data_IF_835095057956
#
_entry.id   IF_835095057956
#
_cell.length_a   1.000
_cell.length_b   1.000
_cell.length_c   1.000
_cell.angle_alpha   90.00
_cell.angle_beta   90.00
_cell.angle_gamma   90.00
#
_symmetry.space_group_name_H-M   'P 1'
#
loop_
_entity.id
_entity.type
_entity.pdbx_description
1 polymer ?
#
# COMPACT_ATOMS: atom_id res chain seq x y z
N UNK A 1 -4.26 -3.41 15.92
CA UNK A 1 -4.38 -3.87 14.06
C UNK A 1 -4.53 -2.27 13.34
N UNK A 2 -3.59 -2.21 12.66
CA UNK A 2 -3.75 -0.96 12.04
C UNK A 2 -4.55 -0.54 10.77
N UNK A 3 -4.93 0.26 10.71
CA UNK A 3 -6.25 0.46 9.25
C UNK A 3 -4.90 1.02 7.84
N UNK A 4 -4.98 0.37 6.84
CA UNK A 4 -3.83 1.34 5.84
C UNK A 4 -4.80 0.87 4.46
N UNK A 5 -4.43 1.83 3.76
CA UNK A 5 -4.78 2.19 2.25
C UNK A 5 -3.80 1.58 1.59
N UNK A 6 -3.75 1.45 0.50
CA UNK A 6 -3.08 1.00 -0.65
C UNK A 6 -2.82 1.75 -1.47
N UNK A 7 -2.08 2.64 -1.66
CA UNK A 7 -1.90 3.49 -3.19
C UNK A 7 -1.65 2.95 -4.23
N UNK A 8 -2.33 2.87 -5.32
CA UNK A 8 -2.46 2.07 -6.58
C UNK A 8 -3.16 0.49 -6.44
N UNK A 9 -3.33 -0.09 -7.53
CA UNK A 9 -4.22 -1.19 -7.29
C UNK A 9 -3.88 -2.01 -8.53
N UNK A 10 -2.57 -1.81 -8.60
CA UNK A 10 -1.92 -3.02 -10.42
C UNK A 10 -1.31 -3.86 -9.57
N UNK A 11 -0.51 -4.62 -10.20
CA UNK A 11 0.44 -5.60 -10.24
C UNK A 11 1.05 -5.41 -8.96
N UNK A 12 1.69 -4.38 -8.84
CA UNK A 12 2.59 -4.08 -7.34
C UNK A 12 1.72 -4.29 -6.06
N UNK A 13 0.82 -3.50 -6.36
CA UNK A 13 -0.14 -3.15 -5.04
C UNK A 13 -1.27 -4.73 -4.71
N UNK A 14 -1.01 -5.35 -6.21
CA UNK A 14 -1.79 -6.99 -5.54
C UNK A 14 -0.43 -7.68 -4.66
N UNK A 15 0.81 -7.67 -5.29
CA UNK A 15 1.51 -8.15 -4.59
C UNK A 15 1.58 -8.06 -3.19
N UNK A 16 1.81 -6.89 -2.87
CA UNK A 16 1.65 -6.46 -1.38
C UNK A 16 0.55 -6.88 -0.71
N UNK A 17 -0.76 -6.75 -1.04
CA UNK A 17 -1.95 -7.67 -0.32
C UNK A 17 -1.68 -8.60 -0.34
N UNK A 18 -1.02 -9.80 -1.51
CA UNK A 18 -1.27 -10.80 -0.89
C UNK A 18 0.37 -11.29 -0.13
N UNK A 19 1.26 -10.39 -0.04
CA UNK A 19 2.16 -10.56 0.89
C UNK A 19 1.36 -9.89 2.58
N UNK A 20 0.82 -9.57 2.72
CA UNK A 20 -0.02 -9.00 4.18
C UNK A 20 -0.45 -10.36 4.01
N UNK A 21 -1.46 -10.82 3.49
CA UNK A 21 -2.38 -11.93 3.44
C UNK A 21 -1.52 -13.20 4.55
N UNK A 22 -0.33 -13.58 2.98
CA UNK A 22 0.14 -14.77 3.75
C UNK A 22 1.17 -14.72 4.88
N UNK A 23 1.70 -12.95 5.30
CA UNK A 23 2.38 -12.62 6.09
C UNK A 23 1.28 -13.17 7.85
N UNK A 24 0.12 -12.81 7.78
CA UNK A 24 -0.48 -13.39 8.93
C UNK A 24 -1.10 -14.91 8.96
N UNK A 25 -0.99 -14.99 8.17
CA UNK A 25 -1.47 -16.73 7.96
C UNK A 25 -0.18 -17.72 8.35
N UNK A 26 1.25 -17.19 7.69
CA UNK A 26 2.20 -17.45 8.39
C UNK A 26 2.63 -17.42 10.08
N UNK A 27 2.31 -16.14 10.76
CA UNK A 27 2.80 -16.03 11.97
C UNK A 27 1.34 -15.58 12.76
N UNK A 28 0.29 -15.72 12.17
CA UNK A 28 -0.88 -16.00 12.84
C UNK A 28 -1.30 -14.00 13.76
N UNK A 29 -0.69 -13.38 13.37
CA UNK A 29 -0.89 -11.95 13.82
C UNK A 29 -1.42 -11.10 12.60
N UNK A 30 -2.31 -10.63 13.19
CA UNK A 30 -2.92 -9.61 12.16
C UNK A 30 -2.32 -7.81 12.60
N UNK A 31 -0.98 -7.66 12.08
CA UNK A 31 -0.74 -6.56 12.68
C UNK A 31 -1.45 -5.04 11.49
N UNK A 32 -1.58 -5.65 10.16
CA UNK A 32 -2.37 -4.32 9.19
C UNK A 32 -3.32 -5.06 8.73
N UNK A 33 -4.47 -4.19 8.36
CA UNK A 33 -5.80 -4.42 7.58
C UNK A 33 -6.00 -3.41 6.61
N UNK A 34 -5.89 -3.82 5.65
CA UNK A 34 -6.49 -2.98 3.99
C UNK A 34 -7.43 -3.04 4.21
N UNK A 35 -8.10 -1.92 4.30
CA UNK A 35 -9.53 -1.41 4.41
C UNK A 35 -10.10 -0.67 2.54
N UNK A 36 -8.65 -0.58 1.89
CA UNK A 36 -8.80 0.19 0.60
C UNK A 36 -7.64 0.07 -0.66
N UNK A 37 -8.28 0.51 -1.62
CA UNK A 37 -7.26 0.77 -2.79
C UNK A 37 -7.56 1.86 -3.60
N UNK A 38 -6.77 2.87 -4.04
CA UNK A 38 -6.83 3.61 -4.64
C UNK A 38 -5.88 3.19 -6.22
N UNK A 39 -6.71 4.28 -7.36
CA UNK A 39 -6.19 4.24 -8.07
C UNK A 39 -6.86 5.10 -9.14
N UNK A 40 -6.23 6.13 -9.93
CA UNK A 40 -6.67 6.59 -10.89
C UNK A 40 -7.36 5.77 -12.26
N UNK A 41 -6.94 4.39 -12.30
CA UNK A 41 -7.53 3.63 -13.53
C UNK A 41 -8.30 2.23 -12.85
N UNK A 42 -9.63 2.33 -13.20
CA UNK A 42 -10.09 1.56 -12.42
C UNK A 42 -10.13 0.15 -12.97
N UNK A 43 -9.89 -0.02 -14.12
CA UNK A 43 -9.50 -0.93 -14.47
C UNK A 43 -8.28 -1.82 -14.30
N UNK A 44 -7.36 -1.33 -13.49
CA UNK A 44 -6.34 -1.73 -12.46
C UNK A 44 -6.84 -2.50 -11.82
N UNK A 45 -7.86 -2.04 -10.72
CA UNK A 45 -8.39 -2.49 -9.68
C UNK A 45 -8.58 -4.14 -10.17
N UNK A 46 -9.83 -4.17 -11.91
CA UNK A 46 -10.51 -5.46 -11.80
C UNK A 46 -9.50 -6.17 -12.43
N UNK A 47 -8.29 -6.29 -12.48
CA UNK A 47 -7.70 -6.80 -13.23
C UNK A 47 -7.05 -7.68 -11.81
N UNK A 48 -7.02 -7.47 -10.64
CA UNK A 48 -6.94 -8.75 -9.64
C UNK A 48 -7.73 -8.86 -8.95
N UNK A 49 -7.73 -9.77 -7.70
CA UNK A 49 -8.83 -10.37 -6.71
C UNK A 49 -7.82 -9.29 -5.58
N UNK A 50 -8.46 -8.16 -5.20
CA UNK A 50 -7.86 -7.47 -3.77
C UNK A 50 -8.95 -7.79 -3.19
N UNK A 51 -7.86 -7.42 -2.02
CA UNK A 51 -9.30 -8.36 -0.54
C UNK A 51 -9.88 -7.31 0.16
N UNK A 52 -9.54 -5.46 -0.72
CA UNK A 52 -10.55 -4.86 -0.03
C UNK A 52 -10.88 -3.70 -0.74
N UNK A 53 -11.90 -3.06 -0.94
CA UNK A 53 -12.80 -1.86 -2.25
C UNK A 53 -11.54 -1.27 -2.86
N UNK A 54 -11.73 -0.57 -3.87
CA UNK A 54 -11.40 0.76 -4.54
C UNK A 54 -12.34 1.69 -4.10
N UNK A 55 -11.43 2.85 -3.19
CA UNK A 55 -11.95 3.67 -2.65
C UNK A 55 -12.01 5.21 -3.25
N UNK A 56 -11.47 5.06 -4.68
CA UNK A 56 -11.33 6.08 -5.66
C UNK A 56 -10.13 6.12 -6.38
N UNK A 57 -10.21 7.40 -6.53
CA UNK A 57 -8.87 7.78 -7.53
C UNK A 57 -7.85 8.13 -6.58
N UNK A 58 -6.53 8.21 -6.87
CA UNK A 58 -5.52 8.83 -6.09
C UNK A 58 -5.23 10.34 -6.23
N UNK A 59 -5.64 10.96 -7.20
CA UNK A 59 -5.51 12.52 -7.63
C UNK A 59 -6.65 12.97 -6.73
N UNK A 60 -7.95 12.48 -6.66
CA UNK A 60 -9.42 13.15 -5.78
C UNK A 60 -9.46 12.77 -4.62
N UNK A 61 -7.91 11.63 -4.09
CA UNK A 61 -8.00 11.11 -2.78
C UNK A 61 -7.92 12.13 -1.48
N UNK A 62 -8.98 12.82 -0.90
CA UNK A 62 -8.80 13.52 0.31
C UNK A 62 -8.15 12.50 1.33
N UNK A 63 -6.91 12.88 2.08
CA UNK A 63 -5.70 12.39 2.70
C UNK A 63 -6.45 12.98 4.15
N UNK A 64 -6.69 11.70 5.27
CA UNK A 64 -7.23 12.39 6.52
C UNK A 64 -5.71 12.07 7.29
N UNK A 65 -5.50 13.05 8.21
CA UNK A 65 -4.25 13.02 8.63
C UNK A 65 -4.50 12.19 9.72
N UNK A 66 -2.96 11.50 9.86
CA UNK A 66 -2.78 10.29 10.58
C UNK A 66 -3.09 8.94 9.66
N UNK A 67 -3.88 8.58 9.47
CA UNK A 67 -4.43 7.85 8.46
C UNK A 67 -3.26 7.25 7.57
N UNK A 68 -2.87 5.48 7.64
CA UNK A 68 -1.90 4.76 7.20
C UNK A 68 -2.06 4.59 5.78
N UNK A 69 -0.50 4.36 5.18
CA UNK A 69 -0.92 4.24 3.72
C UNK A 69 0.39 3.37 3.78
N UNK A 70 0.01 2.79 2.33
CA UNK A 70 1.34 2.05 1.59
C UNK A 70 1.87 2.27 0.32
N UNK A 71 2.29 2.32 -0.63
CA UNK A 71 2.71 3.04 -1.61
C UNK A 71 2.84 1.76 -2.08
N UNK A 72 2.09 1.34 -2.99
CA UNK A 72 2.00 -0.18 -4.26
C UNK A 72 2.41 0.67 -5.58
N UNK A 73 3.01 1.46 -5.79
CA UNK A 73 3.34 1.83 -7.59
C UNK A 73 4.59 1.73 -7.40
N UNK A 74 5.15 0.63 -8.14
CA UNK A 74 6.35 0.66 -8.70
C UNK A 74 7.14 1.78 -9.05
N UNK A 75 6.59 2.48 -10.15
CA UNK A 75 7.58 3.65 -10.94
C UNK A 75 7.70 4.63 -9.95
N UNK A 76 8.98 5.06 -10.11
CA UNK A 76 9.77 5.35 -9.20
C UNK A 76 8.94 7.24 -9.21
N UNK A 77 8.88 7.41 -10.60
CA UNK A 77 8.68 8.99 -10.43
C UNK A 77 7.40 9.04 -9.68
N UNK A 78 6.45 8.30 -10.30
CA UNK A 78 5.03 8.85 -9.50
C UNK A 78 5.14 8.34 -7.95
N UNK A 79 6.06 6.94 -7.77
CA UNK A 79 5.50 7.26 -6.39
C UNK A 79 6.21 8.07 -5.38
N UNK A 80 7.47 8.65 -5.76
CA UNK A 80 7.89 9.94 -5.30
C UNK A 80 6.64 11.11 -5.12
N UNK A 81 6.08 11.56 -6.00
CA UNK A 81 5.38 12.33 -6.31
C UNK A 81 3.71 12.37 -4.83
N UNK A 82 3.76 11.15 -4.76
CA UNK A 82 2.23 10.58 -4.43
C UNK A 82 2.58 10.61 -3.10
N UNK A 83 3.95 9.74 -2.52
CA UNK A 83 4.65 10.02 -1.46
C UNK A 83 4.59 11.09 -0.42
N UNK A 84 5.34 12.18 -1.43
CA UNK A 84 5.60 13.80 -0.90
C UNK A 84 4.31 14.31 -0.83
N UNK A 85 3.05 14.58 -1.80
CA UNK A 85 1.78 14.52 -1.76
C UNK A 85 0.69 14.50 -0.26
N UNK A 86 1.03 13.32 0.16
CA UNK A 86 0.39 12.39 0.93
C UNK A 86 0.89 12.63 2.29
N UNK A 87 2.43 12.75 2.52
CA UNK A 87 3.18 13.09 3.49
C UNK A 87 2.52 14.79 3.83
N UNK A 88 2.45 15.28 2.93
CA UNK A 88 1.99 17.20 2.95
C UNK A 88 0.89 17.33 3.74
N UNK A 89 -0.06 16.18 3.24
CA UNK A 89 -1.15 16.26 3.90
C UNK A 89 -1.81 15.46 5.28
N UNK A 90 -0.69 15.36 5.69
CA UNK A 90 -0.83 14.44 7.02
C UNK A 90 -0.73 13.02 6.78
N UNK A 91 -0.77 12.37 6.05
CA UNK A 91 -0.24 10.88 5.71
C UNK A 91 0.68 10.10 6.64
N UNK A 92 0.35 8.79 7.32
CA UNK A 92 1.63 8.36 7.78
C UNK A 92 1.89 7.12 6.81
N UNK A 93 3.12 6.55 6.38
CA UNK A 93 3.13 6.06 5.23
C UNK A 93 3.92 4.38 6.48
N UNK A 94 3.65 3.53 6.32
CA UNK A 94 3.99 2.14 7.15
C UNK A 94 4.52 1.37 5.83
N UNK A 95 5.68 1.04 6.27
CA UNK A 95 6.27 -0.03 5.41
C UNK A 95 6.28 -1.65 6.09
N UNK A 96 6.46 -2.19 5.07
CA UNK A 96 6.06 -3.87 4.99
C UNK A 96 6.76 -4.68 4.22
N UNK A 97 7.10 -5.61 5.55
CA UNK A 97 8.55 -6.47 5.08
C UNK A 97 7.85 -7.47 4.77
N UNK A 98 7.93 -8.60 3.84
CA UNK A 98 7.41 -10.03 3.83
C UNK A 98 8.23 -10.93 4.80
N UNK A 99 7.57 -11.84 5.48
CA UNK A 99 8.74 -12.57 6.72
C UNK A 99 9.73 -13.73 6.01
N UNK A 100 9.67 -13.57 4.50
CA UNK A 100 10.50 -14.65 4.15
C UNK A 100 11.47 -13.49 2.84
N UNK A 101 11.26 -12.84 2.90
CA UNK A 101 12.03 -11.92 2.17
C UNK A 101 13.95 -11.24 3.11
N UNK A 102 14.52 -11.49 1.76
CA UNK A 102 15.99 -11.10 2.46
C UNK A 102 16.09 -9.74 2.38
N UNK A 103 16.65 -8.88 3.61
CA UNK A 103 16.79 -7.54 3.08
C UNK A 103 18.31 -7.79 3.45
N UNK A 104 19.26 -7.10 2.57
CA UNK A 104 20.36 -6.63 2.74
C UNK A 104 20.58 -5.45 3.71
N UNK A 105 21.85 -5.41 4.27
CA UNK A 105 21.98 -4.62 5.04
C UNK A 105 22.24 -2.99 4.34
N UNK A 106 22.10 -3.09 2.98
CA UNK A 106 22.82 -1.84 2.23
C UNK A 106 20.93 -1.69 1.54
N UNK A 107 20.33 -2.60 1.31
CA UNK A 107 18.87 -2.25 1.42
C UNK A 107 18.57 -1.01 1.98
N UNK A 108 17.75 0.08 1.33
CA UNK A 108 16.61 0.55 1.42
C UNK A 108 15.47 0.23 1.99
N UNK A 109 14.86 0.31 3.28
CA UNK A 109 13.72 -0.87 3.27
C UNK A 109 12.41 0.80 4.52
N UNK A 110 11.27 1.07 3.74
CA UNK A 110 10.49 1.64 4.08
C UNK A 110 10.31 2.93 2.59
N UNK A 111 9.59 3.76 2.71
CA UNK A 111 9.06 4.70 2.14
C UNK A 111 9.03 4.88 1.04
#
# INVERSE_FOLDING_TARGET
>A
MKDVIIIGAGGHAAEIDDYIKYSQSVTGKRELNVIGFLDDNPDNYASYMLSAPLLGGIKDHKVVPGQAYIIGIANLKYRRLFVERFLNEGAVFVSFIHPSAYVSESATVGE
#
